data_IF_252335340768
#
_entry.id   IF_252335340768
#
_cell.length_a   1.000
_cell.length_b   1.000
_cell.length_c   1.000
_cell.angle_alpha   90.00
_cell.angle_beta   90.00
_cell.angle_gamma   90.00
#
_symmetry.space_group_name_H-M   'P 1'
#
loop_
_entity.id
_entity.type
_entity.pdbx_description
1 polymer ?
#
# COMPACT_ATOMS: atom_id res chain seq x y z
N UNK A 1 6.11 1.41 -11.22
CA UNK A 1 4.77 1.29 -10.73
C UNK A 1 4.35 0.07 -9.80
N UNK A 2 3.99 0.04 -8.64
CA UNK A 2 4.31 -1.15 -7.97
C UNK A 2 2.73 -1.58 -7.30
N UNK A 3 2.17 -2.51 -7.41
CA UNK A 3 1.02 -2.70 -7.14
C UNK A 3 0.36 -3.21 -5.58
N UNK A 4 -0.31 -3.08 -4.83
CA UNK A 4 0.20 -4.34 -3.69
C UNK A 4 -1.62 -4.67 -3.43
N UNK A 5 -2.00 -5.88 -2.98
CA UNK A 5 -3.14 -6.07 -2.35
C UNK A 5 -2.82 -5.68 -0.62
N UNK A 6 -3.85 -5.12 -0.14
CA UNK A 6 -4.48 -4.89 1.29
C UNK A 6 -5.79 -5.44 1.19
N UNK A 7 -5.39 -6.63 2.11
CA UNK A 7 -6.88 -6.61 2.77
C UNK A 7 -7.44 -5.94 3.95
N UNK A 8 -8.60 -5.95 4.32
CA UNK A 8 -9.31 -5.30 5.35
C UNK A 8 -9.57 -3.77 4.83
N UNK A 9 -8.96 -3.34 3.68
CA UNK A 9 -9.51 -1.95 3.05
C UNK A 9 -11.01 -1.86 2.99
N UNK A 10 -11.81 -1.68 3.99
CA UNK A 10 -13.66 -1.24 3.42
C UNK A 10 -13.89 -0.19 3.72
N UNK A 11 -13.60 0.68 4.37
CA UNK A 11 -13.63 2.01 4.65
C UNK A 11 -12.50 3.45 3.94
N UNK A 12 -13.02 4.39 3.38
CA UNK A 12 -12.06 5.32 3.39
C UNK A 12 -11.74 6.15 4.29
N UNK A 13 -11.38 5.71 5.61
CA UNK A 13 -10.75 4.97 6.91
C UNK A 13 -9.30 4.92 6.33
N UNK A 14 -9.90 3.49 6.05
CA UNK A 14 -8.45 2.62 5.53
C UNK A 14 -7.58 3.12 4.75
N UNK A 15 -7.99 3.68 3.47
CA UNK A 15 -7.17 4.12 2.46
C UNK A 15 -6.52 5.34 2.79
N UNK A 16 -6.69 6.24 3.87
CA UNK A 16 -5.81 7.07 4.32
C UNK A 16 -4.54 6.54 5.29
N UNK A 17 -5.19 5.82 5.84
CA UNK A 17 -4.46 4.93 6.83
C UNK A 17 -3.09 4.39 6.06
N UNK A 18 -3.77 3.32 5.08
CA UNK A 18 -2.51 2.82 4.49
C UNK A 18 -1.75 3.63 3.39
N UNK A 19 -2.40 4.95 3.25
CA UNK A 19 -1.42 6.16 2.47
C UNK A 19 -0.69 6.77 3.12
N UNK A 20 -0.66 6.92 4.73
CA UNK A 20 -0.30 7.64 5.62
C UNK A 20 0.87 6.86 6.10
N UNK A 21 0.86 5.65 5.71
CA UNK A 21 1.97 4.23 5.98
C UNK A 21 2.65 4.34 5.09
N UNK A 22 2.27 4.34 3.60
CA UNK A 22 3.53 4.30 3.07
C UNK A 22 4.31 5.54 2.66
N UNK A 23 3.56 7.00 2.95
CA UNK A 23 4.11 8.42 2.87
C UNK A 23 5.05 8.15 4.13
N UNK A 24 5.39 7.86 5.13
CA UNK A 24 6.15 7.72 5.96
C UNK A 24 7.29 7.10 5.95
N UNK A 25 6.93 6.27 4.67
CA UNK A 25 8.48 5.61 4.46
C UNK A 25 9.18 6.42 2.90
N UNK A 26 8.33 6.68 2.20
CA UNK A 26 8.19 7.62 1.34
C UNK A 26 6.73 8.79 1.42
N UNK A 27 7.62 10.00 1.23
CA UNK A 27 6.85 11.07 1.43
C UNK A 27 6.45 11.71 0.20
N UNK A 28 7.55 11.47 -1.01
CA UNK A 28 7.23 11.67 -2.39
C UNK A 28 6.23 10.86 -3.00
N UNK A 29 6.07 9.49 -2.42
CA UNK A 29 5.33 8.78 -3.36
C UNK A 29 3.49 8.72 -3.71
N UNK A 30 3.42 8.51 -4.88
CA UNK A 30 2.10 8.60 -5.66
C UNK A 30 1.38 7.21 -5.33
N UNK A 31 0.35 7.39 -4.51
CA UNK A 31 -0.52 6.18 -3.83
C UNK A 31 -1.57 6.77 -4.56
N UNK A 32 -2.73 5.22 -4.99
CA UNK A 32 -3.70 5.25 -5.68
C UNK A 32 -4.65 4.03 -4.95
N UNK A 33 -5.31 4.18 -4.20
CA UNK A 33 -5.67 3.10 -3.61
C UNK A 33 -7.05 2.92 -4.64
N UNK A 34 -7.35 1.68 -4.63
CA UNK A 34 -8.87 1.26 -5.31
C UNK A 34 -9.47 -0.08 -4.44
N UNK A 35 -10.41 0.69 -3.88
CA UNK A 35 -11.00 -0.42 -2.51
C UNK A 35 -12.02 -1.00 -3.29
N UNK A 36 -12.51 -0.61 -5.08
CA UNK A 36 -13.25 -1.88 -5.31
C UNK A 36 -12.92 -2.91 -5.50
N UNK A 37 -11.36 -2.97 -5.80
CA UNK A 37 -10.38 -4.04 -6.29
C UNK A 37 -9.74 -4.29 -5.25
N UNK A 38 -9.58 -3.81 -4.36
CA UNK A 38 -8.95 -4.27 -2.62
C UNK A 38 -7.30 -3.95 -3.33
N UNK A 39 -6.90 -3.12 -4.03
CA UNK A 39 -5.39 -2.99 -4.31
C UNK A 39 -5.03 -1.67 -4.02
N UNK A 40 -4.00 -1.24 -3.87
CA UNK A 40 -3.00 -0.23 -3.84
C UNK A 40 -2.13 -0.23 -5.07
N UNK A 41 -2.00 0.99 -5.71
CA UNK A 41 -1.15 1.62 -6.57
C UNK A 41 -0.62 2.16 -5.88
N UNK A 42 0.97 2.00 -6.23
CA UNK A 42 2.03 3.08 -5.72
C UNK A 42 3.42 3.29 -6.44
N UNK A 43 3.82 4.49 -7.02
CA UNK A 43 4.74 5.25 -7.60
C UNK A 43 5.70 5.24 -6.65
N UNK A 44 6.14 4.93 -6.30
CA UNK A 44 7.47 4.45 -5.53
C UNK A 44 8.89 3.87 -5.49
N UNK A 45 10.19 4.60 -5.58
CA UNK A 45 11.13 3.89 -5.87
C UNK A 45 11.22 2.76 -4.94
N UNK A 46 11.16 2.52 -3.56
CA UNK A 46 11.12 2.18 -2.51
C UNK A 46 10.93 0.35 -2.63
N UNK A 47 11.68 -0.41 -1.86
CA UNK A 47 11.56 -1.88 -2.25
C UNK A 47 9.94 -2.10 -1.36
N UNK A 48 9.02 -3.37 -2.38
CA UNK A 48 8.16 -3.89 -1.95
C UNK A 48 7.83 -4.31 -0.26
N UNK A 49 9.19 -4.65 -0.02
CA UNK A 49 8.87 -5.15 1.27
C UNK A 49 8.94 -4.36 2.33
N UNK A 50 9.46 -2.69 2.01
CA UNK A 50 9.16 -2.10 3.07
C UNK A 50 8.18 -1.20 3.25
N UNK A 51 7.53 -1.18 2.19
CA UNK A 51 6.43 -0.84 2.01
C UNK A 51 4.93 -1.55 2.53
N UNK A 52 5.51 -2.73 2.28
CA UNK A 52 4.15 -4.08 3.21
C UNK A 52 4.56 -3.81 4.58
N UNK A 53 6.00 -3.83 5.25
CA UNK A 53 5.87 -3.68 6.61
C UNK A 53 5.64 -2.73 6.99
N UNK A 54 5.51 -1.07 6.60
CA UNK A 54 5.08 0.22 6.92
C UNK A 54 3.07 -0.39 6.94
N UNK A 55 2.76 -0.88 6.29
CA UNK A 55 1.03 -1.16 5.64
C UNK A 55 0.99 -2.38 7.17
N UNK A 56 1.54 -3.09 6.96
CA UNK A 56 1.55 -4.01 8.51
C UNK A 56 1.57 -3.74 9.59
N UNK A 57 2.43 -2.51 9.97
CA UNK A 57 2.79 -1.81 11.37
C UNK A 57 1.18 -1.08 11.56
N UNK A 58 0.65 -0.77 10.37
CA UNK A 58 -0.20 -0.25 10.85
C UNK A 58 -1.72 -1.05 11.19
N UNK A 59 -1.20 -2.84 11.13
CA UNK A 59 -2.44 -3.36 11.16
C UNK A 59 -3.43 -4.27 10.07
N UNK A 60 -2.48 -3.98 8.67
CA UNK A 60 -2.95 -4.18 7.21
C UNK A 60 -1.90 -5.51 7.04
N UNK A 61 -2.83 -6.28 6.70
CA UNK A 61 -2.01 -6.97 5.45
C UNK A 61 -2.16 -6.26 3.91
N UNK A 62 -0.59 -6.53 3.76
CA UNK A 62 -0.35 -6.18 2.62
C UNK A 62 0.38 -7.40 1.41
N UNK A 63 0.09 -7.28 0.48
CA UNK A 63 0.82 -8.04 -0.57
C UNK A 63 1.18 -7.71 -2.17
N UNK A 64 2.27 -7.79 -2.24
CA UNK A 64 2.89 -7.04 -3.80
C UNK A 64 2.63 -8.04 -4.79
N UNK A 65 1.66 -7.13 -5.52
CA UNK A 65 0.68 -8.18 -6.68
C UNK A 65 1.99 -7.58 -7.99
N UNK A 66 2.64 -7.32 -7.75
CA UNK A 66 3.87 -6.86 -8.58
C UNK A 66 5.31 -7.89 -8.51
N UNK A 67 5.17 -8.56 -9.40
CA UNK A 67 6.70 -8.95 -9.43
C UNK A 67 6.35 -10.36 -8.48
N UNK A 68 5.80 -12.10 -9.02
CA UNK A 68 6.48 -12.87 -9.18
C UNK A 68 7.16 -13.08 -10.62
N UNK A 69 8.13 -13.43 -10.31
CA UNK A 69 9.00 -13.63 -11.44
C UNK A 69 8.93 -14.86 -12.92
#
# INVERSE_FOLDING_TARGET
MQTFKVEGMTCAHCERAVTDAIHSVDNGAQVNVDLAAGTVGTNSQVRPDLLIEAISAEGYKAQSLAAQG
#
